data_IF_405195407757
#
_entry.id   IF_405195407757
#
_cell.length_a   1.000
_cell.length_b   1.000
_cell.length_c   1.000
_cell.angle_alpha   90.00
_cell.angle_beta   90.00
_cell.angle_gamma   90.00
#
_symmetry.space_group_name_H-M   'P 1'
#
loop_
_entity.id
_entity.type
_entity.pdbx_description
1 polymer ?
#
# COMPACT_ATOMS: atom_id res chain seq x y z
N UNK A 1 -3.53 56.04 37.51
CA UNK A 1 -3.36 53.99 37.69
C UNK A 1 -4.74 53.60 36.84
N UNK A 2 -6.08 54.27 37.05
CA UNK A 2 -6.74 54.01 36.21
C UNK A 2 -6.72 53.52 34.74
N UNK A 3 -6.10 54.11 34.32
CA UNK A 3 -5.84 53.95 32.40
C UNK A 3 -4.57 52.79 32.67
N UNK A 4 -3.55 52.81 33.57
CA UNK A 4 -2.73 51.69 33.21
C UNK A 4 -3.05 50.39 33.37
N UNK A 5 -4.13 50.49 34.22
CA UNK A 5 -4.91 48.63 34.22
C UNK A 5 -6.26 48.82 33.26
N UNK A 6 -6.65 49.73 32.70
CA UNK A 6 -7.08 49.34 31.89
C UNK A 6 -6.77 48.92 30.09
N UNK A 7 -5.41 49.47 30.28
CA UNK A 7 -4.49 49.05 28.75
C UNK A 7 -3.87 47.75 28.94
N UNK A 8 -3.49 47.46 30.49
CA UNK A 8 -3.16 45.51 30.39
C UNK A 8 -4.44 44.81 30.72
N UNK A 9 -5.73 45.08 31.04
CA UNK A 9 -6.60 44.23 30.97
C UNK A 9 -6.98 44.01 29.43
N UNK A 10 -7.07 45.37 28.35
CA UNK A 10 -7.04 45.12 26.94
C UNK A 10 -6.14 44.52 26.56
N UNK A 11 -4.73 44.37 26.61
CA UNK A 11 -4.09 43.33 26.53
C UNK A 11 -4.18 42.08 26.60
N UNK A 12 -4.33 42.00 27.95
CA UNK A 12 -4.60 40.38 28.08
C UNK A 12 -5.53 39.53 27.41
N UNK A 13 -6.68 40.70 27.46
CA UNK A 13 -8.05 40.19 26.17
C UNK A 13 -7.80 40.04 25.09
N UNK A 14 -7.21 41.04 24.36
CA UNK A 14 -6.60 40.32 23.30
C UNK A 14 -5.47 39.54 23.10
N UNK A 15 -4.50 39.06 23.92
CA UNK A 15 -4.22 38.07 23.98
C UNK A 15 -4.63 36.57 24.34
N UNK A 16 -5.28 36.41 25.16
CA UNK A 16 -6.88 34.83 24.89
C UNK A 16 -7.34 34.80 23.61
N UNK A 17 -7.80 36.20 23.33
CA UNK A 17 -8.73 35.87 22.14
C UNK A 17 -8.04 35.13 20.35
N UNK A 18 -6.69 36.31 20.40
CA UNK A 18 -6.07 35.16 19.52
C UNK A 18 -5.54 33.80 19.69
N UNK A 19 -5.01 33.31 21.20
CA UNK A 19 -4.64 32.28 21.54
C UNK A 19 -6.04 31.23 21.22
N UNK A 20 -7.08 31.62 21.50
CA UNK A 20 -8.54 30.80 21.86
C UNK A 20 -8.46 30.65 20.02
N UNK A 21 -8.44 31.53 19.36
CA UNK A 21 -8.61 31.51 17.45
C UNK A 21 -7.51 30.75 17.04
N UNK A 22 -6.38 30.69 17.40
CA UNK A 22 -5.28 30.30 16.91
C UNK A 22 -5.86 28.46 17.35
N UNK A 23 -5.95 28.41 18.31
CA UNK A 23 -7.10 27.00 19.09
C UNK A 23 -7.58 26.34 17.63
N UNK A 24 -8.30 27.20 17.47
CA UNK A 24 -10.12 26.56 16.85
C UNK A 24 -9.33 26.31 15.21
N UNK A 25 -8.36 27.59 14.62
CA UNK A 25 -7.99 27.17 13.30
C UNK A 25 -6.99 26.11 13.30
N UNK A 26 -6.08 25.70 13.90
CA UNK A 26 -5.37 24.73 14.15
C UNK A 26 -6.65 23.15 14.53
N UNK A 27 -7.71 23.13 15.28
CA UNK A 27 -8.29 22.41 15.55
C UNK A 27 -9.57 22.07 14.48
N UNK A 28 -9.81 22.88 13.56
CA UNK A 28 -10.60 22.38 11.92
C UNK A 28 -9.51 22.28 11.27
N UNK A 29 -8.14 22.96 10.89
CA UNK A 29 -7.00 22.44 9.82
C UNK A 29 -6.65 20.59 10.43
N UNK A 30 -7.01 19.93 11.28
CA UNK A 30 -6.77 18.78 11.31
C UNK A 30 -7.90 17.72 10.83
N UNK A 31 -9.30 18.36 10.26
CA UNK A 31 -10.41 17.52 9.72
C UNK A 31 -10.67 18.02 8.52
N UNK A 32 -10.45 16.92 7.50
CA UNK A 32 -10.78 16.47 6.22
C UNK A 32 -12.32 16.02 5.77
N UNK A 33 -12.88 17.10 5.02
CA UNK A 33 -14.31 16.97 4.64
C UNK A 33 -13.77 15.75 3.41
N UNK A 34 -14.16 14.55 3.42
CA UNK A 34 -14.46 13.92 2.04
C UNK A 34 -15.98 13.80 1.35
N UNK A 35 -16.40 14.12 0.55
CA UNK A 35 -17.22 13.66 0.27
C UNK A 35 -17.59 12.64 -0.73
N UNK A 36 -17.87 11.76 -0.41
CA UNK A 36 -18.53 10.69 -0.99
C UNK A 36 -20.39 10.43 -1.44
N UNK A 37 -20.41 10.82 -2.29
CA UNK A 37 -22.19 11.28 -2.55
C UNK A 37 -22.37 12.34 -2.09
N UNK A 38 -23.44 12.67 -1.79
CA UNK A 38 -24.03 13.42 -1.19
C UNK A 38 -24.21 13.64 0.44
N UNK A 39 -23.19 12.72 1.25
CA UNK A 39 -23.25 12.54 2.25
C UNK A 39 -21.87 13.00 3.08
N UNK A 40 -21.94 14.22 3.78
CA UNK A 40 -20.49 14.29 3.94
C UNK A 40 -20.18 13.82 5.39
N UNK A 41 -18.69 12.89 5.38
CA UNK A 41 -18.38 11.89 6.24
C UNK A 41 -17.01 12.96 6.66
N UNK A 42 -17.30 12.96 8.03
CA UNK A 42 -15.86 13.38 8.93
C UNK A 42 -15.06 12.75 8.79
N UNK A 43 -14.11 12.86 8.58
CA UNK A 43 -12.38 12.17 8.43
C UNK A 43 -12.00 12.90 8.93
N UNK A 44 -11.68 12.24 10.37
CA UNK A 44 -10.58 12.32 11.81
C UNK A 44 -9.29 12.09 10.96
N UNK A 45 -8.13 13.35 10.93
CA UNK A 45 -7.33 13.17 10.27
C UNK A 45 -6.30 12.27 11.26
N UNK A 46 -6.75 11.11 11.29
CA UNK A 46 -5.80 9.49 11.85
C UNK A 46 -4.28 9.92 11.85
N UNK A 47 -3.74 9.58 13.31
CA UNK A 47 -2.37 10.20 13.44
C UNK A 47 -1.73 9.34 12.02
N UNK A 48 -0.62 9.99 11.76
CA UNK A 48 0.19 9.32 10.37
C UNK A 48 0.47 8.52 10.29
N UNK A 49 0.88 7.77 11.10
CA UNK A 49 1.55 6.52 12.01
C UNK A 49 0.65 5.21 11.17
N UNK A 50 -0.78 5.69 12.13
CA UNK A 50 -2.05 4.42 11.65
C UNK A 50 -2.20 4.43 10.29
N UNK A 51 -2.39 5.71 9.36
CA UNK A 51 -2.54 5.70 7.77
C UNK A 51 -1.45 4.97 7.25
N UNK A 52 -0.42 5.22 7.58
CA UNK A 52 1.06 4.35 7.18
C UNK A 52 0.82 2.97 7.19
N UNK A 53 0.70 2.53 8.20
CA UNK A 53 0.01 1.17 8.26
C UNK A 53 -0.76 0.18 7.34
N UNK A 54 -1.58 0.99 7.24
CA UNK A 54 -2.70 0.68 6.56
C UNK A 54 -3.00 0.92 5.23
N UNK A 55 -1.91 1.95 4.77
CA UNK A 55 -1.51 2.46 3.09
C UNK A 55 -0.40 1.51 2.83
N UNK A 56 0.76 1.06 3.95
CA UNK A 56 1.84 0.08 3.50
C UNK A 56 1.00 -1.52 3.12
N UNK A 57 -0.08 -1.83 3.87
CA UNK A 57 -0.69 -3.27 3.92
C UNK A 57 -1.37 -3.38 2.30
N UNK A 58 -1.83 -1.93 2.22
CA UNK A 58 -2.86 -1.85 1.00
C UNK A 58 -1.33 -1.96 -0.51
N UNK A 59 -0.63 -1.05 -0.09
CA UNK A 59 0.28 -0.98 -1.35
C UNK A 59 0.87 -2.63 -1.18
N UNK A 60 1.13 -3.19 -0.17
CA UNK A 60 2.03 -4.61 -0.77
C UNK A 60 0.90 -5.44 -1.37
N UNK A 61 -0.63 -5.98 -0.81
CA UNK A 61 -1.28 -6.70 -1.80
C UNK A 61 -1.35 -6.12 -3.12
N UNK A 62 -1.68 -5.28 -3.18
CA UNK A 62 -1.46 -4.34 -4.87
C UNK A 62 -0.53 -4.90 -5.79
N UNK A 63 0.75 -4.66 -4.88
CA UNK A 63 2.04 -5.46 -5.54
C UNK A 63 1.54 -6.39 -5.89
N UNK A 64 1.67 -7.53 -5.07
CA UNK A 64 1.11 -9.18 -5.63
C UNK A 64 0.24 -9.31 -6.28
N UNK A 65 -1.09 -8.82 -5.80
CA UNK A 65 -1.78 -8.74 -7.47
C UNK A 65 -1.56 -8.47 -8.35
N UNK A 66 -0.53 -7.47 -8.54
CA UNK A 66 -0.21 -7.05 -10.36
C UNK A 66 1.03 -8.14 -10.57
N UNK A 67 1.79 -8.46 -9.39
CA UNK A 67 2.75 -9.63 -10.05
C UNK A 67 2.22 -11.02 -10.26
N UNK A 68 1.41 -11.43 -9.52
CA UNK A 68 1.11 -13.00 -9.47
C UNK A 68 -0.62 -13.17 -9.92
N UNK A 69 -1.37 -11.90 -10.21
CA UNK A 69 -2.89 -12.55 -11.17
C UNK A 69 -2.87 -12.08 -12.67
N UNK A 70 -2.21 -13.46 -12.87
CA UNK A 70 -1.69 -13.48 -14.31
C UNK A 70 -3.10 -14.21 -15.67
N UNK A 71 -4.17 -13.74 -16.13
CA UNK A 71 -4.56 -14.62 -17.46
C UNK A 71 -3.33 -15.06 -18.51
N UNK A 72 -4.24 -15.79 -19.35
CA UNK A 72 -3.04 -16.70 -20.48
C UNK A 72 -3.31 -15.23 -21.30
N UNK A 73 -3.38 -14.12 -21.21
CA UNK A 73 -2.77 -13.24 -21.83
C UNK A 73 -1.12 -12.35 -22.20
N UNK A 74 -0.73 -12.51 -23.36
CA UNK A 74 0.99 -11.46 -22.94
C UNK A 74 0.98 -10.71 -23.31
N UNK A 75 -0.33 -9.78 -23.53
CA UNK A 75 -0.05 -8.46 -23.08
C UNK A 75 -0.87 -7.69 -22.34
N UNK A 76 -1.49 -8.82 -21.39
CA UNK A 76 -2.22 -8.40 -20.06
C UNK A 76 -0.70 -8.30 -19.06
N UNK A 77 -0.07 -9.77 -19.29
CA UNK A 77 0.60 -10.14 -18.10
C UNK A 77 1.83 -8.88 -18.29
N UNK A 78 2.26 -8.72 -19.85
CA UNK A 78 3.35 -7.54 -19.55
C UNK A 78 2.73 -6.17 -19.09
N UNK A 79 1.60 -5.88 -19.22
CA UNK A 79 1.07 -3.96 -18.50
C UNK A 79 0.98 -4.48 -16.81
N UNK A 80 0.25 -5.67 -16.37
CA UNK A 80 0.56 -5.82 -14.79
C UNK A 80 1.59 -5.97 -14.35
N UNK A 81 2.56 -6.68 -14.87
CA UNK A 81 3.88 -6.81 -14.40
C UNK A 81 4.82 -5.53 -14.44
N UNK A 82 3.98 -4.19 -15.51
CA UNK A 82 4.99 -3.48 -15.23
C UNK A 82 4.23 -2.24 -14.46
N UNK A 83 3.19 -2.41 -13.98
CA UNK A 83 2.31 -1.55 -12.69
C UNK A 83 3.16 -2.22 -11.98
N UNK A 84 3.43 -3.60 -11.55
CA UNK A 84 4.32 -4.11 -10.30
C UNK A 84 5.62 -3.32 -10.19
N UNK A 85 6.27 -3.30 -11.56
CA UNK A 85 7.58 -2.55 -11.32
C UNK A 85 8.00 -1.52 -10.62
N UNK A 86 6.56 -0.49 -11.09
CA UNK A 86 6.26 1.12 -10.39
C UNK A 86 6.46 1.03 -9.13
N UNK A 87 6.23 -0.07 -7.86
CA UNK A 87 6.17 -0.25 -7.00
C UNK A 87 6.93 -1.09 -5.89
N UNK A 88 8.17 -1.57 -6.37
CA UNK A 88 9.33 -2.32 -6.20
C UNK A 88 10.80 -1.60 -6.64
N UNK A 89 12.13 -2.26 -5.51
CA UNK A 89 13.11 -1.93 -6.46
C UNK A 89 13.03 -2.78 -7.10
N UNK A 90 14.73 -3.16 -7.69
CA UNK A 90 15.61 -3.90 -8.35
C UNK A 90 15.44 -5.48 -8.20
N UNK A 91 14.94 -5.76 -7.25
CA UNK A 91 14.67 -7.20 -6.35
C UNK A 91 13.79 -7.49 -7.00
N UNK A 92 12.69 -7.28 -6.87
CA UNK A 92 11.27 -7.43 -8.18
C UNK A 92 11.35 -7.82 -9.51
N UNK A 93 12.18 -6.89 -10.23
CA UNK A 93 12.79 -7.30 -11.34
C UNK A 93 13.53 -8.15 -11.54
N UNK A 94 14.64 -8.57 -10.49
CA UNK A 94 15.43 -9.97 -10.80
C UNK A 94 14.57 -10.70 -11.07
N UNK A 95 13.80 -10.83 -9.70
CA UNK A 95 12.54 -12.45 -9.56
C UNK A 95 11.39 -12.28 -10.78
N UNK A 96 11.26 -11.25 -11.75
CA UNK A 96 10.36 -11.19 -12.86
C UNK A 96 11.25 -12.12 -14.22
N UNK A 97 12.68 -11.46 -14.04
CA UNK A 97 13.40 -12.03 -15.59
C UNK A 97 13.67 -13.45 -15.00
N UNK A 98 13.97 -13.86 -13.45
CA UNK A 98 14.25 -15.59 -13.54
C UNK A 98 13.34 -15.78 -14.13
N UNK A 99 11.75 -15.58 -13.52
CA UNK A 99 10.56 -16.56 -14.17
C UNK A 99 10.18 -16.55 -15.91
N UNK A 100 10.86 -15.24 -16.22
CA UNK A 100 10.62 -15.02 -17.74
C UNK A 100 11.58 -16.40 -18.50
N UNK A 101 13.12 -15.89 -17.82
CA UNK A 101 14.07 -16.85 -18.34
C UNK A 101 13.46 -18.49 -18.17
N UNK A 102 12.55 -18.62 -17.02
CA UNK A 102 12.30 -20.33 -16.55
C UNK A 102 11.38 -20.57 -17.27
N UNK A 103 10.67 -19.64 -18.43
CA UNK A 103 9.66 -19.74 -19.43
C UNK A 103 8.04 -19.85 -18.36
N UNK A 104 7.64 -19.28 -17.50
CA UNK A 104 6.95 -19.25 -16.63
C UNK A 104 5.49 -18.84 -17.27
N UNK A 105 5.87 -17.47 -17.86
CA UNK A 105 5.00 -16.92 -18.11
C UNK A 105 4.44 -17.47 -19.62
N UNK A 106 5.61 -17.89 -20.48
CA UNK A 106 4.96 -18.08 -21.85
C UNK A 106 4.19 -19.89 -21.55
N UNK A 107 4.32 -20.19 -20.18
CA UNK A 107 4.02 -21.78 -19.92
C UNK A 107 1.97 -21.31 -19.43
N UNK A 108 2.19 -20.14 -18.87
CA UNK A 108 0.73 -19.49 -18.57
C UNK A 108 -0.12 -19.31 -19.81
N UNK A 109 0.60 -19.05 -20.94
CA UNK A 109 -0.29 -18.51 -22.20
C UNK A 109 -0.72 -19.63 -23.18
N UNK A 110 0.33 -20.98 -23.03
CA UNK A 110 0.29 -22.18 -23.78
C UNK A 110 -0.58 -22.77 -23.09
N UNK A 111 -0.46 -23.29 -21.51
CA UNK A 111 -1.56 -23.84 -21.40
C UNK A 111 -3.03 -23.15 -20.64
N UNK A 112 -2.94 -22.04 -21.71
CA UNK A 112 -4.17 -21.25 -20.91
C UNK A 112 -4.66 -21.64 -19.72
N UNK A 113 -3.39 -21.23 -18.56
CA UNK A 113 -3.86 -21.19 -17.31
C UNK A 113 -3.82 -20.20 -16.67
N UNK A 114 -4.78 -19.61 -15.96
CA UNK A 114 -5.23 -18.54 -14.96
C UNK A 114 -4.46 -18.78 -13.39
N UNK A 115 -3.54 -17.92 -13.47
CA UNK A 115 -2.71 -17.75 -11.90
C UNK A 115 -3.58 -16.14 -11.06
N UNK A 116 -4.15 -16.06 -9.92
CA UNK A 116 -4.36 -15.29 -8.95
C UNK A 116 -3.82 -15.90 -7.48
N UNK A 117 -3.77 -14.52 -6.62
CA UNK A 117 -3.22 -14.90 -5.66
C UNK A 117 -4.67 -13.79 -5.04
N UNK A 118 -4.61 -14.80 -3.47
CA UNK A 118 -5.32 -14.58 -2.17
C UNK A 118 -4.47 -13.84 -1.47
N UNK A 119 -4.52 -12.94 -0.91
CA UNK A 119 -3.59 -12.47 0.85
C UNK A 119 -4.78 -13.04 1.77
N UNK A 120 -3.73 -13.55 2.27
CA UNK A 120 -4.17 -14.62 3.46
C UNK A 120 -4.10 -13.33 4.88
N UNK A 121 -2.81 -12.85 5.11
CA UNK A 121 -2.14 -11.97 5.90
C UNK A 121 -1.27 -11.24 5.52
N UNK A 122 -1.14 -9.82 6.21
CA UNK A 122 0.07 -9.10 6.18
C UNK A 122 0.43 -8.90 7.21
N UNK A 123 2.00 -9.75 7.83
CA UNK A 123 2.75 -8.70 9.22
C UNK A 123 3.61 -8.10 8.97
N UNK A 124 3.39 -6.76 9.52
CA UNK A 124 4.22 -5.34 9.22
C UNK A 124 4.39 -4.97 10.59
N UNK A 125 5.81 -4.93 10.92
CA UNK A 125 6.38 -4.11 11.99
C UNK A 125 6.53 -3.00 11.46
N UNK A 126 6.52 -2.11 11.84
CA UNK A 126 5.82 0.06 12.18
C UNK A 126 7.85 0.42 12.05
N UNK A 127 8.47 -0.43 13.01
CA UNK A 127 9.35 0.46 13.51
C UNK A 127 10.23 -0.06 13.09
N UNK A 128 11.01 -1.46 12.37
CA UNK A 128 11.81 -1.75 11.12
C UNK A 128 11.52 -1.58 9.88
N UNK A 129 9.56 -1.44 9.46
CA UNK A 129 9.17 -1.33 8.27
C UNK A 129 9.37 -2.43 7.10
N UNK A 130 9.85 -3.88 8.16
CA UNK A 130 9.83 -5.48 7.33
C UNK A 130 8.38 -5.71 7.58
N UNK A 131 8.06 -6.51 6.48
CA UNK A 131 6.95 -7.32 6.16
C UNK A 131 7.04 -8.85 5.75
N UNK A 132 6.20 -9.45 6.23
CA UNK A 132 5.78 -10.86 6.11
C UNK A 132 4.72 -10.51 5.26
N UNK A 133 4.52 -11.15 3.68
CA UNK A 133 3.06 -11.41 3.06
C UNK A 133 2.98 -13.04 3.51
N UNK A 134 1.73 -13.25 3.63
CA UNK A 134 1.15 -14.79 3.10
C UNK A 134 -0.21 -14.61 2.50
N UNK A 135 0.05 -15.83 1.56
CA UNK A 135 -0.92 -15.56 0.50
C UNK A 135 -1.35 -16.89 0.11
N UNK A 136 -1.73 -17.23 -0.59
CA UNK A 136 -2.71 -18.43 -1.49
C UNK A 136 -2.53 -18.36 -2.57
N UNK A 137 -1.69 -19.07 -3.56
CA UNK A 137 -2.16 -18.55 -5.12
C UNK A 137 -2.45 -20.05 -5.58
N UNK A 138 -3.54 -19.77 -6.64
CA UNK A 138 -4.71 -20.77 -7.10
C UNK A 138 -4.38 -20.73 -8.75
N UNK A 139 -3.93 -21.78 -9.15
CA UNK A 139 -3.35 -21.57 -10.58
C UNK A 139 -4.21 -22.68 -11.01
N UNK A 140 -5.54 -22.33 -12.21
CA UNK A 140 -6.41 -22.78 -12.53
C UNK A 140 -5.97 -23.31 -13.99
N UNK A 141 -6.25 -24.44 -14.36
CA UNK A 141 -5.79 -25.16 -15.53
C UNK A 141 -6.95 -25.96 -16.13
N UNK A 142 -6.91 -26.30 -17.48
CA UNK A 142 -7.84 -27.47 -18.24
C UNK A 142 -7.66 -28.82 -17.29
N UNK A 143 -6.19 -29.02 -17.31
CA UNK A 143 -6.57 -30.71 -16.76
C UNK A 143 -6.63 -30.37 -14.75
N UNK A 144 -6.07 -29.72 -14.22
CA UNK A 144 -6.25 -29.63 -12.37
C UNK A 144 -6.02 -28.52 -12.19
N UNK A 145 -6.78 -28.20 -11.09
CA UNK A 145 -6.44 -26.46 -10.45
C UNK A 145 -5.04 -27.31 -9.51
N UNK A 146 -4.76 -26.29 -9.07
CA UNK A 146 -3.26 -26.48 -8.15
C UNK A 146 -3.34 -25.39 -7.11
N UNK A 147 -3.23 -25.40 -5.77
CA UNK A 147 -3.07 -24.28 -4.87
C UNK A 147 -2.05 -24.39 -4.32
N UNK A 148 -0.72 -23.24 -4.28
CA UNK A 148 -0.03 -23.38 -3.51
C UNK A 148 0.35 -22.47 -2.66
N UNK A 149 1.04 -22.47 -1.01
CA UNK A 149 0.86 -21.17 -0.22
C UNK A 149 2.23 -20.71 -0.83
N UNK A 150 2.28 -19.27 -0.71
CA UNK A 150 2.85 -17.91 -1.41
C UNK A 150 3.63 -17.21 -0.09
N UNK A 151 4.80 -17.28 0.66
CA UNK A 151 5.42 -16.18 1.69
C UNK A 151 6.42 -15.23 0.80
N UNK A 152 5.80 -14.32 1.05
CA UNK A 152 7.27 -13.11 0.66
C UNK A 152 7.50 -12.19 1.61
N UNK A 153 8.89 -11.71 1.66
CA UNK A 153 9.37 -10.81 2.67
C UNK A 153 10.02 -9.83 1.79
N UNK A 154 9.48 -8.49 2.81
CA UNK A 154 10.95 -7.25 2.05
C UNK A 154 10.45 -6.27 3.51
N UNK A 155 10.65 -5.12 2.67
CA UNK A 155 10.72 -4.06 3.95
C UNK A 155 9.89 -2.73 3.00
N UNK A 156 9.60 -1.32 3.43
CA UNK A 156 8.69 -0.69 2.85
C UNK A 156 9.35 0.62 3.30
N UNK A 157 9.50 1.07 1.97
CA UNK A 157 10.76 2.77 1.59
C UNK A 157 9.58 3.73 1.32
N UNK A 158 9.84 5.03 2.19
CA UNK A 158 9.01 6.03 1.44
C UNK A 158 9.54 6.91 0.13
N UNK A 159 8.67 6.90 -1.10
CA UNK A 159 9.59 8.02 -1.90
C UNK A 159 8.50 8.65 -2.04
N UNK A 160 9.06 9.74 -3.00
CA UNK A 160 7.77 10.78 -3.84
C UNK A 160 6.43 9.83 -4.38
N UNK A 161 5.43 10.71 -4.20
CA UNK A 161 4.35 9.98 -4.80
C UNK A 161 4.31 10.24 -6.38
N UNK A 162 3.96 9.37 -7.28
CA UNK A 162 3.72 9.55 -8.68
C UNK A 162 2.22 9.02 -9.24
N UNK A 163 1.99 9.33 -10.71
CA UNK A 163 0.91 9.11 -11.17
C UNK A 163 1.08 7.34 -11.47
N UNK A 164 2.54 6.57 -11.48
CA UNK A 164 2.29 5.17 -11.35
C UNK A 164 2.39 4.46 -9.77
N UNK A 165 2.64 5.12 -9.34
CA UNK A 165 3.15 5.08 -7.47
C UNK A 165 2.39 6.09 -6.63
N UNK A 166 0.49 6.34 -6.27
CA UNK A 166 0.31 6.93 -5.74
C UNK A 166 0.63 7.36 -4.34
N UNK A 167 0.63 6.05 -3.84
CA UNK A 167 0.88 5.95 -2.67
C UNK A 167 2.51 6.26 -1.75
N UNK A 168 3.50 6.62 -3.14
CA UNK A 168 4.66 7.04 -2.57
C UNK A 168 5.32 6.25 -1.30
N UNK A 169 5.03 4.83 -1.61
CA UNK A 169 5.73 3.96 -1.10
C UNK A 169 6.47 3.03 -2.19
N UNK A 170 7.55 2.44 -1.79
CA UNK A 170 8.98 1.41 -2.37
C UNK A 170 8.44 0.04 -1.40
N UNK A 171 8.71 -1.07 -2.51
CA UNK A 171 8.77 -2.18 -1.72
C UNK A 171 10.27 -2.60 -1.81
N UNK A 172 10.79 -2.80 -1.19
CA UNK A 172 12.76 -3.30 -0.83
C UNK A 172 13.39 -4.51 -0.42
N UNK A 173 14.16 -5.35 -1.23
CA UNK A 173 14.86 -6.27 -0.74
C UNK A 173 13.39 -7.19 -1.02
N UNK A 174 12.61 -7.06 -1.67
CA UNK A 174 11.24 -8.58 -2.41
C UNK A 174 12.14 -9.87 -2.02
N UNK A 175 11.63 -10.60 -1.70
CA UNK A 175 12.33 -12.23 -2.09
C UNK A 175 11.05 -13.06 -1.74
N UNK A 176 10.86 -14.12 -2.50
CA UNK A 176 9.84 -15.31 -1.82
C UNK A 176 10.45 -16.22 -1.25
N UNK A 177 9.96 -16.41 -0.14
CA UNK A 177 10.37 -17.45 1.20
C UNK A 177 10.13 -18.73 0.98
N UNK A 178 8.70 -19.15 0.85
CA UNK A 178 8.00 -20.39 0.46
C UNK A 178 7.04 -19.95 -0.77
N UNK A 179 6.52 -21.13 -1.91
CA UNK A 179 5.70 -21.28 -2.74
C UNK A 179 6.19 -22.95 -2.91
N UNK A 180 4.93 -23.54 -2.29
CA UNK A 180 4.86 -24.99 -1.64
C UNK A 180 3.75 -25.16 -2.13
N UNK A 181 3.51 -26.71 -3.29
CA UNK A 181 2.12 -27.41 -3.53
C UNK A 181 0.88 -27.86 -2.09
N UNK A 182 0.13 -27.25 -2.12
CA UNK A 182 -0.75 -27.53 -0.78
C UNK A 182 -1.53 -28.55 -1.44
N UNK A 183 -1.02 -29.94 -0.80
CA UNK A 183 -1.61 -31.11 -0.76
C UNK A 183 -3.34 -31.09 -0.85
N UNK A 184 -4.21 -31.45 -1.34
CA UNK A 184 -5.92 -31.95 -0.84
C UNK A 184 -5.51 -33.53 -1.41
#
# INVERSE_FOLDING_TARGET
MTVLLTIIGSTVVCACCIFYCAKLVTEERNQIYVLDGDIPFLAERSKQEANFVMEAKAHIQLFHQYFFNLPPDDDYIKWTLSKAMYMADGTALKQKQAMEENGFYSDIVSSSAVCMIICDSIKLDEHTRKFKYYGTQIIKRRSRDMKRSLITVGSIENVPRTRNNPHGLLITNWRTLENKDLDY
#
